data_IF_205758477787
#
_entry.id   IF_205758477787
#
_cell.length_a   1.000
_cell.length_b   1.000
_cell.length_c   1.000
_cell.angle_alpha   90.00
_cell.angle_beta   90.00
_cell.angle_gamma   90.00
#
_symmetry.space_group_name_H-M   'P 1'
#
loop_
_entity.id
_entity.type
_entity.pdbx_description
1 polymer ?
#
# COMPACT_ATOMS: atom_id res chain seq x y z
N UNK A 1 -27.01 -9.51 22.28
CA UNK A 1 -26.51 -10.31 21.30
C UNK A 1 -27.54 -9.92 19.67
N UNK A 2 -27.63 -8.59 19.24
CA UNK A 2 -28.59 -8.25 18.55
C UNK A 2 -27.61 -7.46 17.33
N UNK A 3 -26.81 -6.75 17.58
CA UNK A 3 -25.65 -5.77 16.77
C UNK A 3 -24.90 -7.35 15.45
N UNK A 4 -24.41 -8.06 16.32
CA UNK A 4 -23.29 -8.99 15.74
C UNK A 4 -24.39 -9.99 14.44
N UNK A 5 -25.36 -10.11 14.57
CA UNK A 5 -26.40 -10.62 13.73
C UNK A 5 -26.91 -9.80 12.62
N UNK A 6 -27.10 -8.78 13.12
CA UNK A 6 -27.25 -7.82 12.03
C UNK A 6 -26.22 -7.21 10.95
N UNK A 7 -25.06 -7.08 11.63
CA UNK A 7 -24.28 -6.98 10.95
C UNK A 7 -24.03 -7.94 9.77
N UNK A 8 -24.26 -9.31 10.35
CA UNK A 8 -23.77 -10.71 9.51
C UNK A 8 -24.98 -10.68 8.45
N UNK A 9 -26.48 -10.42 8.69
CA UNK A 9 -27.37 -10.25 7.62
C UNK A 9 -26.91 -9.51 6.85
N UNK A 10 -26.68 -8.12 7.03
CA UNK A 10 -26.20 -6.85 6.23
C UNK A 10 -24.82 -7.15 5.62
N UNK A 11 -24.08 -8.08 5.69
CA UNK A 11 -22.68 -8.56 5.33
C UNK A 11 -23.35 -9.95 3.71
N UNK A 12 -24.29 -10.67 5.03
CA UNK A 12 -24.45 -11.61 3.64
C UNK A 12 -25.78 -11.00 2.68
N UNK A 13 -26.23 -9.87 2.55
CA UNK A 13 -26.87 -9.26 1.75
C UNK A 13 -26.29 -8.94 0.34
N UNK A 14 -25.51 -7.70 1.44
CA UNK A 14 -24.27 -7.22 0.42
C UNK A 14 -23.37 -8.40 -0.61
N UNK A 15 -23.29 -9.53 0.27
CA UNK A 15 -23.15 -10.63 -0.78
C UNK A 15 -23.52 -11.24 -1.82
N UNK A 16 -24.52 -11.36 -1.17
CA UNK A 16 -25.89 -12.10 -2.29
C UNK A 16 -26.32 -11.46 -3.71
N UNK A 17 -26.00 -10.05 -3.47
CA UNK A 17 -26.64 -9.02 -4.54
C UNK A 17 -24.74 -9.37 -5.02
N UNK A 18 -23.89 -9.07 -4.50
CA UNK A 18 -22.63 -9.50 -5.15
C UNK A 18 -22.08 -10.63 -6.10
N UNK A 19 -23.36 -11.71 -5.49
CA UNK A 19 -22.89 -12.73 -5.97
C UNK A 19 -23.88 -13.05 -7.39
N UNK A 20 -25.14 -12.48 -7.44
CA UNK A 20 -25.70 -11.86 -8.66
C UNK A 20 -24.63 -11.59 -9.54
N UNK A 21 -23.82 -10.84 -9.47
CA UNK A 21 -22.84 -10.24 -10.53
C UNK A 21 -21.54 -10.99 -10.63
N UNK A 22 -21.47 -11.79 -10.84
CA UNK A 22 -20.31 -13.07 -11.27
C UNK A 22 -18.82 -12.28 -11.84
N UNK A 23 -19.22 -11.06 -12.59
CA UNK A 23 -18.19 -10.39 -13.04
C UNK A 23 -17.78 -8.68 -11.72
N UNK A 24 -18.33 -8.67 -10.95
CA UNK A 24 -17.63 -8.01 -10.02
C UNK A 24 -16.46 -8.59 -9.02
N UNK A 25 -16.97 -9.75 -8.42
CA UNK A 25 -16.07 -10.91 -8.00
C UNK A 25 -14.70 -11.10 -8.75
N UNK A 26 -14.77 -10.81 -10.20
CA UNK A 26 -13.33 -11.26 -10.62
C UNK A 26 -12.14 -10.75 -10.77
N UNK A 27 -12.58 -9.16 -10.14
CA UNK A 27 -11.83 -8.13 -10.03
C UNK A 27 -10.63 -8.13 -8.66
N UNK A 28 -11.48 -8.24 -7.35
CA UNK A 28 -11.09 -8.54 -6.23
C UNK A 28 -9.96 -9.95 -6.40
N UNK A 29 -10.12 -10.65 -6.63
CA UNK A 29 -9.70 -12.40 -6.93
C UNK A 29 -8.23 -12.30 -7.73
N UNK A 30 -8.32 -11.16 -8.99
CA UNK A 30 -6.94 -10.91 -9.75
C UNK A 30 -6.30 -10.54 -9.35
N UNK A 31 -6.51 -9.14 -8.31
CA UNK A 31 -5.72 -7.98 -7.84
C UNK A 31 -4.98 -9.21 -6.58
N UNK A 32 -6.15 -10.13 -5.70
CA UNK A 32 -4.80 -10.89 -4.98
C UNK A 32 -3.92 -11.66 -5.44
N UNK A 33 -4.59 -12.14 -7.00
CA UNK A 33 -3.98 -13.48 -7.32
C UNK A 33 -2.49 -12.73 -8.30
N UNK A 34 -2.57 -11.60 -9.12
CA UNK A 34 -1.57 -11.00 -9.53
C UNK A 34 -0.78 -10.15 -8.05
N UNK A 35 -1.18 -10.26 -7.46
CA UNK A 35 -0.14 -9.18 -5.97
C UNK A 35 0.94 -10.45 -5.30
N UNK A 36 -0.20 -11.86 -5.20
CA UNK A 36 0.82 -12.75 -4.87
C UNK A 36 1.91 -13.42 -5.90
N UNK A 37 1.41 -13.59 -7.64
CA UNK A 37 2.78 -13.34 -8.26
C UNK A 37 3.44 -12.66 -8.68
N UNK A 38 3.33 -11.39 -8.39
CA UNK A 38 4.46 -10.53 -8.47
C UNK A 38 5.66 -10.70 -7.35
N UNK A 39 4.67 -11.26 -6.01
CA UNK A 39 5.55 -11.00 -5.09
C UNK A 39 6.31 -12.33 -5.12
N UNK A 40 5.77 -13.42 -5.05
CA UNK A 40 6.51 -14.67 -5.53
C UNK A 40 7.91 -14.47 -6.96
N UNK A 41 6.97 -13.53 -7.55
CA UNK A 41 8.22 -13.54 -9.02
C UNK A 41 9.45 -12.72 -8.64
N UNK A 42 9.53 -11.79 -7.64
CA UNK A 42 10.49 -10.73 -6.94
C UNK A 42 11.06 -11.64 -6.06
N UNK A 43 10.32 -12.96 -5.17
CA UNK A 43 11.12 -13.61 -4.43
C UNK A 43 12.04 -14.58 -5.09
N UNK A 44 11.36 -15.19 -5.90
CA UNK A 44 12.15 -16.07 -6.60
C UNK A 44 13.39 -15.79 -8.08
N UNK A 45 12.89 -14.22 -8.83
CA UNK A 45 13.90 -13.92 -8.87
C UNK A 45 15.32 -13.49 -8.49
N UNK A 46 15.00 -12.47 -7.02
CA UNK A 46 16.20 -12.35 -6.19
C UNK A 46 16.99 -13.45 -5.59
N UNK A 47 16.24 -14.78 -5.64
CA UNK A 47 16.89 -15.95 -5.19
C UNK A 47 17.36 -16.45 -6.13
N UNK A 48 17.14 -16.31 -7.00
CA UNK A 48 17.76 -16.54 -8.69
C UNK A 48 19.08 -15.99 -8.94
N UNK A 49 18.67 -14.79 -8.58
CA UNK A 49 20.37 -13.96 -8.93
C UNK A 49 21.47 -13.77 -7.74
N UNK A 50 20.64 -14.10 -6.68
CA UNK A 50 22.10 -14.23 -5.36
C UNK A 50 22.48 -15.37 -5.30
N UNK A 51 21.90 -16.73 -6.24
CA UNK A 51 22.12 -18.06 -5.75
C UNK A 51 23.66 -18.69 -6.28
N UNK A 52 24.36 -17.75 -7.35
CA UNK A 52 25.55 -18.34 -8.15
C UNK A 52 26.45 -17.17 -6.64
N UNK A 53 26.26 -16.18 -5.96
CA UNK A 53 27.01 -15.48 -5.37
C UNK A 53 26.60 -16.72 -3.57
N UNK A 54 25.62 -16.63 -3.23
CA UNK A 54 25.82 -17.73 -2.12
C UNK A 54 26.40 -19.33 -2.27
N UNK A 55 26.18 -19.90 -3.27
CA UNK A 55 26.93 -20.73 -3.40
C UNK A 55 28.43 -21.11 -3.52
N UNK A 56 29.01 -19.78 -4.27
CA UNK A 56 30.50 -19.55 -4.16
C UNK A 56 30.99 -19.59 -2.67
N UNK A 57 29.93 -18.37 -1.92
CA UNK A 57 30.22 -17.73 -0.61
C UNK A 57 30.33 -19.60 0.48
N UNK A 58 29.81 -20.61 -0.04
CA UNK A 58 29.11 -21.24 0.65
C UNK A 58 30.39 -22.62 0.12
N UNK A 59 30.83 -22.62 -0.91
CA UNK A 59 31.94 -23.42 -1.53
C UNK A 59 33.26 -22.67 -0.55
N UNK A 60 33.40 -21.70 -0.50
CA UNK A 60 34.36 -20.94 0.56
C UNK A 60 34.47 -20.98 1.46
N UNK A 61 33.35 -21.99 2.19
CA UNK A 61 33.19 -21.74 3.28
C UNK A 61 32.89 -20.68 4.01
N UNK A 62 32.62 -19.78 3.89
CA UNK A 62 32.52 -18.09 3.86
C UNK A 62 31.05 -17.81 4.16
N UNK A 63 30.77 -16.97 5.08
CA UNK A 63 29.37 -16.26 5.24
C UNK A 63 29.06 -15.42 3.80
N UNK A 64 28.28 -15.99 3.13
CA UNK A 64 27.51 -14.37 2.03
C UNK A 64 27.30 -13.23 2.61
N UNK A 65 28.22 -12.25 2.28
CA UNK A 65 27.66 -10.50 2.77
C UNK A 65 27.29 -10.11 1.64
N UNK A 66 26.24 -9.57 1.29
CA UNK A 66 26.22 -8.81 -0.05
C UNK A 66 26.83 -7.57 0.32
N UNK A 67 27.72 -7.34 -0.56
CA UNK A 67 28.18 -5.55 -0.89
C UNK A 67 27.08 -5.00 -0.77
N UNK A 68 27.31 -2.88 0.35
CA UNK A 68 26.25 -2.29 1.03
C UNK A 68 25.55 -1.96 -0.48
N UNK A 69 26.24 -1.55 -1.64
CA UNK A 69 25.51 -1.64 -2.92
C UNK A 69 24.81 -2.35 -3.47
N UNK A 70 25.17 -3.38 -3.50
CA UNK A 70 23.98 -4.58 -4.36
C UNK A 70 22.86 -4.70 -2.82
N UNK A 71 22.99 -4.89 -1.92
CA UNK A 71 21.93 -5.28 -0.82
C UNK A 71 20.94 -3.96 -1.22
N UNK A 72 21.43 -2.55 -1.30
CA UNK A 72 20.59 -0.91 -1.82
C UNK A 72 20.19 -1.17 -3.17
N UNK A 73 20.42 -1.67 -4.39
CA UNK A 73 20.29 -1.25 -5.37
C UNK A 73 18.75 -3.17 -5.32
N UNK A 74 19.21 -3.72 -4.67
CA UNK A 74 18.37 -5.00 -4.90
C UNK A 74 17.30 -4.89 -4.42
N UNK A 75 17.25 -3.89 -2.77
CA UNK A 75 15.98 -3.59 -2.21
C UNK A 75 15.21 -2.48 -2.51
N UNK A 76 15.69 -1.48 -3.42
CA UNK A 76 15.30 -0.36 -4.60
C UNK A 76 14.70 -1.02 -5.04
N UNK A 77 15.10 -1.96 -6.15
CA UNK A 77 14.29 -2.41 -7.44
C UNK A 77 13.17 -3.25 -6.76
N UNK A 78 13.57 -4.26 -5.85
CA UNK A 78 12.05 -4.73 -5.01
C UNK A 78 11.00 -3.93 -4.49
N UNK A 79 11.37 -2.59 -4.04
CA UNK A 79 10.39 -1.94 -3.24
C UNK A 79 9.81 -0.75 -4.79
N UNK A 80 11.05 -0.62 -5.81
CA UNK A 80 10.13 -0.13 -6.90
C UNK A 80 9.12 -1.33 -7.94
N UNK A 81 9.59 -2.48 -8.12
CA UNK A 81 8.90 -3.79 -8.64
C UNK A 81 7.81 -3.65 -7.83
N UNK A 82 7.55 -3.73 -6.65
CA UNK A 82 6.18 -3.60 -5.75
C UNK A 82 5.49 -2.60 -5.73
N UNK A 83 6.09 -1.44 -5.72
CA UNK A 83 5.20 -0.35 -5.92
C UNK A 83 4.68 -0.33 -7.30
N UNK A 84 5.48 -0.45 -7.85
CA UNK A 84 4.50 -0.54 -9.30
C UNK A 84 3.23 -1.32 -9.93
N UNK A 85 3.94 -2.88 -9.46
CA UNK A 85 3.10 -3.53 -9.54
C UNK A 85 1.28 -3.46 -8.67
N UNK A 86 1.62 -3.12 -7.40
CA UNK A 86 0.34 -2.59 -6.20
C UNK A 86 0.07 -1.63 -7.24
N UNK A 87 0.12 -0.05 -7.04
CA UNK A 87 -0.39 0.79 -7.95
C UNK A 87 -0.91 0.50 -9.49
N UNK A 88 -0.38 -0.60 -10.03
CA UNK A 88 -0.80 -0.87 -11.61
C UNK A 88 -2.27 -1.46 -11.01
N UNK A 89 -2.41 -2.16 -10.80
CA UNK A 89 -3.77 -3.29 -10.33
C UNK A 89 -4.67 -2.31 -9.72
N UNK A 90 -4.03 -1.74 -8.14
CA UNK A 90 -4.82 -0.87 -7.87
C UNK A 90 -5.21 0.65 -8.69
N UNK A 91 -4.94 1.04 -9.41
CA UNK A 91 -5.57 1.61 -10.76
C UNK A 91 -6.64 0.76 -11.40
N UNK A 92 -6.14 -0.26 -11.81
CA UNK A 92 -7.20 -0.78 -12.87
C UNK A 92 -8.24 -1.34 -12.08
N UNK A 93 -8.23 -1.51 -10.95
CA UNK A 93 -9.57 -2.02 -9.85
C UNK A 93 -10.07 -0.50 -9.51
N UNK A 94 -9.57 0.57 -9.07
CA UNK A 94 -10.30 1.22 -8.95
C UNK A 94 -11.11 2.37 -10.39
N UNK A 95 -10.56 1.67 -11.40
CA UNK A 95 -11.23 2.35 -12.61
C UNK A 95 -12.28 1.97 -13.05
N UNK A 96 -12.19 0.34 -12.92
CA UNK A 96 -13.60 -0.78 -12.56
C UNK A 96 -14.27 -0.71 -12.05
N UNK A 97 -14.11 -0.43 -10.96
CA UNK A 97 -15.21 0.48 -10.07
C UNK A 97 -16.05 1.46 -10.43
N UNK A 98 -15.16 3.14 -10.87
CA UNK A 98 -15.59 3.73 -11.42
C UNK A 98 -16.56 3.68 -12.38
N UNK A 99 -16.69 2.63 -13.67
CA UNK A 99 -17.42 2.40 -14.71
C UNK A 99 -18.72 1.99 -13.77
N UNK A 100 -18.32 0.74 -13.08
CA UNK A 100 -19.50 0.27 -12.48
C UNK A 100 -20.60 1.44 -11.72
N UNK A 101 -20.01 1.97 -10.96
CA UNK A 101 -20.71 3.10 -9.93
C UNK A 101 -21.44 4.04 -11.05
N UNK A 102 -20.91 4.67 -12.30
CA UNK A 102 -21.36 5.38 -13.39
C UNK A 102 -22.65 4.66 -13.83
N UNK A 103 -22.70 3.30 -13.95
CA UNK A 103 -23.94 2.16 -14.20
C UNK A 103 -23.42 1.32 -15.48
N UNK A 104 -22.53 1.25 -15.91
CA UNK A 104 -21.54 0.80 -16.79
C UNK A 104 -21.68 -0.66 -16.34
N UNK A 105 -21.07 -1.84 -17.66
CA UNK A 105 -21.02 -3.37 -16.79
C UNK A 105 -19.26 -3.05 -17.08
N UNK A 106 -18.62 -3.33 -16.06
CA UNK A 106 -16.67 -3.20 -16.32
C UNK A 106 -16.63 -4.27 -16.75
N UNK A 107 -15.52 -4.27 -17.36
CA UNK A 107 -14.98 -5.22 -17.55
C UNK A 107 -13.44 -5.76 -16.63
N UNK A 108 -12.68 -6.61 -16.57
CA UNK A 108 -11.30 -7.05 -16.21
C UNK A 108 -10.37 -5.94 -17.55
N UNK A 109 -10.80 -6.51 -18.40
CA UNK A 109 -9.93 -5.77 -19.95
C UNK A 109 -9.90 -3.96 -19.74
N UNK A 110 -11.70 -3.34 -19.50
CA UNK A 110 -11.04 -1.84 -19.74
C UNK A 110 -10.38 -1.20 -18.31
N UNK A 111 -10.55 -2.17 -17.06
CA UNK A 111 -9.64 -1.50 -16.20
C UNK A 111 -7.95 -1.84 -16.38
N UNK A 112 -7.64 -2.77 -17.02
CA UNK A 112 -6.43 -2.98 -17.39
C UNK A 112 -5.84 -1.96 -18.53
N UNK A 113 -6.77 -1.67 -19.59
CA UNK A 113 -6.43 -0.59 -20.44
C UNK A 113 -6.44 0.67 -19.83
N UNK A 114 -7.23 0.55 -19.06
CA UNK A 114 -7.01 2.01 -18.26
C UNK A 114 -5.47 2.88 -17.31
N UNK A 115 -5.39 1.33 -16.96
CA UNK A 115 -4.21 1.21 -16.40
C UNK A 115 -2.61 0.86 -17.15
N UNK A 116 -2.94 0.72 -18.03
CA UNK A 116 -1.84 0.85 -19.55
C UNK A 116 -1.70 1.92 -19.56
N UNK A 117 -2.80 2.88 -19.73
CA UNK A 117 -2.80 4.03 -20.48
C UNK A 117 -2.06 5.12 -19.50
N UNK A 118 -1.82 4.60 -18.28
CA UNK A 118 -1.32 5.34 -17.05
C UNK A 118 -0.07 4.86 -16.79
N UNK A 119 0.66 4.16 -17.47
CA UNK A 119 1.86 3.08 -17.06
C UNK A 119 2.65 3.97 -16.86
N UNK A 120 2.86 5.33 -17.73
CA UNK A 120 4.13 5.78 -17.35
C UNK A 120 4.17 6.70 -16.04
N UNK A 121 2.78 7.30 -15.73
CA UNK A 121 2.64 7.88 -14.48
C UNK A 121 2.54 7.04 -13.20
N UNK A 122 2.21 5.79 -13.35
CA UNK A 122 2.18 4.61 -12.41
C UNK A 122 3.85 4.41 -12.02
N UNK A 123 4.77 4.75 -13.13
CA UNK A 123 5.96 4.01 -12.85
C UNK A 123 6.66 5.24 -12.28
N UNK A 124 6.63 6.55 -12.69
CA UNK A 124 7.14 7.84 -12.01
C UNK A 124 7.02 7.55 -10.60
N UNK A 125 5.75 7.53 -10.27
CA UNK A 125 5.13 7.62 -8.49
C UNK A 125 5.73 6.23 -7.93
N UNK A 126 5.87 5.30 -8.33
CA UNK A 126 6.47 3.87 -7.88
C UNK A 126 8.12 4.48 -7.78
N UNK A 127 8.67 4.83 -8.36
CA UNK A 127 9.85 6.03 -8.21
C UNK A 127 10.10 6.57 -6.78
N UNK A 128 9.02 7.39 -6.81
CA UNK A 128 9.16 8.23 -6.09
C UNK A 128 8.80 7.39 -4.90
N UNK A 129 7.70 6.48 -4.70
CA UNK A 129 7.48 5.98 -3.30
C UNK A 129 8.50 5.00 -2.93
N UNK A 130 9.23 4.30 -3.89
CA UNK A 130 10.32 3.62 -3.48
C UNK A 130 11.34 4.18 -2.70
N UNK A 131 11.90 5.73 -3.35
CA UNK A 131 13.03 6.09 -3.00
C UNK A 131 12.03 6.84 -1.49
N UNK A 132 11.18 7.19 -1.18
CA UNK A 132 10.74 7.34 0.16
C UNK A 132 10.64 6.27 1.09
N UNK A 133 10.22 4.86 0.68
CA UNK A 133 10.16 3.66 1.34
C UNK A 133 12.13 3.41 1.88
N UNK A 134 13.09 3.85 1.07
CA UNK A 134 14.38 3.68 1.11
C UNK A 134 14.84 4.19 2.45
N UNK A 135 14.20 5.67 2.53
CA UNK A 135 14.54 6.62 3.46
C UNK A 135 13.97 6.40 5.08
N UNK A 136 12.99 5.99 4.72
CA UNK A 136 11.95 5.21 5.89
C UNK A 136 12.63 4.71 6.40
N UNK A 137 13.70 3.11 5.86
CA UNK A 137 14.02 2.18 6.63
C UNK A 137 15.37 2.69 7.10
N UNK A 138 16.37 3.18 6.47
CA UNK A 138 17.20 3.89 6.46
C UNK A 138 17.28 4.66 7.86
N UNK A 139 16.10 5.42 8.25
CA UNK A 139 15.97 6.05 9.42
C UNK A 139 15.50 5.21 10.47
N UNK A 140 15.09 3.86 10.45
CA UNK A 140 14.25 2.91 11.49
C UNK A 140 15.44 2.03 11.09
N UNK A 141 16.94 1.92 10.29
CA UNK A 141 18.06 0.99 10.99
C UNK A 141 18.69 1.73 11.72
N UNK A 142 18.92 2.70 11.95
CA UNK A 142 19.44 3.45 13.39
C UNK A 142 18.45 3.29 14.61
N UNK A 143 19.60 2.45 15.50
CA UNK A 143 19.16 1.62 16.71
C UNK A 143 18.24 2.38 17.77
N UNK A 144 17.85 3.70 17.73
CA UNK A 144 17.82 4.99 18.60
C UNK A 144 16.44 4.62 18.52
N UNK A 145 15.65 4.60 19.79
CA UNK A 145 14.27 4.70 19.70
C UNK A 145 13.20 5.81 19.38
N UNK A 146 13.87 7.08 19.50
CA UNK A 146 14.31 8.30 18.81
C UNK A 146 13.75 7.69 17.17
N UNK A 147 14.70 7.83 16.48
CA UNK A 147 14.78 6.96 15.46
C UNK A 147 13.11 6.28 14.62
N UNK A 148 13.29 5.21 15.54
CA UNK A 148 11.68 4.67 15.48
C UNK A 148 10.50 5.52 15.58
N UNK A 149 10.57 5.87 16.53
CA UNK A 149 9.35 7.40 16.94
C UNK A 149 9.27 8.39 15.51
N UNK A 150 10.73 8.18 15.05
CA UNK A 150 10.29 9.57 14.26
C UNK A 150 10.14 8.73 12.98
N UNK A 151 10.36 8.09 12.72
CA UNK A 151 10.47 6.92 11.23
C UNK A 151 8.48 6.53 11.36
N UNK A 152 7.97 6.20 12.40
CA UNK A 152 6.69 5.53 12.58
C UNK A 152 5.41 6.95 12.35
N UNK A 153 5.91 8.18 12.56
CA UNK A 153 5.17 9.39 12.35
C UNK A 153 5.53 10.00 11.15
N UNK A 154 6.56 9.74 10.52
CA UNK A 154 6.27 10.21 9.01
C UNK A 154 5.48 9.12 8.58
N UNK A 155 6.14 7.85 8.65
CA UNK A 155 5.53 6.57 8.11
C UNK A 155 3.54 7.26 8.23
N UNK A 156 3.13 7.55 9.52
CA UNK A 156 1.44 7.69 9.11
C UNK A 156 1.05 8.88 8.68
N UNK A 157 2.24 9.98 8.47
CA UNK A 157 1.67 11.08 7.37
C UNK A 157 1.77 10.81 6.24
N UNK A 158 2.47 10.14 5.79
CA UNK A 158 3.03 9.41 3.95
C UNK A 158 1.66 8.93 4.04
N UNK A 159 0.79 7.73 5.36
CA UNK A 159 -0.51 7.29 4.71
C UNK A 159 -1.44 7.87 4.44
N UNK A 160 -1.12 8.61 5.35
CA UNK A 160 -2.18 9.62 5.12
C UNK A 160 -2.28 10.37 3.88
N UNK A 161 -1.28 10.84 3.51
CA UNK A 161 -1.17 11.55 2.15
C UNK A 161 -1.16 10.85 1.26
N UNK A 162 -0.99 9.67 1.16
CA UNK A 162 -0.61 9.19 -0.12
C UNK A 162 -2.21 8.28 -0.19
N UNK A 163 -3.50 8.33 0.84
CA UNK A 163 -3.95 7.55 0.92
C UNK A 163 -5.39 8.03 -0.88
N UNK A 164 -5.04 9.13 -1.08
CA UNK A 164 -6.07 9.36 -2.84
C UNK A 164 -5.26 9.14 -3.80
N UNK A 165 -4.05 8.40 -3.69
CA UNK A 165 -2.98 8.74 -5.10
C UNK A 165 -3.22 7.64 -5.78
N UNK A 166 -3.79 6.34 -6.03
CA UNK A 166 -4.09 5.82 -6.36
C UNK A 166 -5.72 6.18 -7.39
N UNK A 167 -6.25 6.56 -6.88
CA UNK A 167 -8.02 7.17 -7.70
C UNK A 167 -7.39 8.54 -8.68
N UNK A 168 -6.31 9.61 -8.03
CA UNK A 168 -5.41 10.51 -8.42
C UNK A 168 -4.50 10.31 -9.08
N UNK A 169 -4.30 9.43 -9.71
CA UNK A 169 -2.96 8.82 -11.11
C UNK A 169 -4.13 8.20 -11.88
N UNK A 170 -5.12 7.24 -11.44
CA UNK A 170 -6.09 6.98 -12.75
C UNK A 170 -7.02 8.21 -13.33
N UNK A 171 -7.57 8.95 -12.49
CA UNK A 171 -8.36 9.55 -13.18
C UNK A 171 -7.88 11.20 -13.56
N UNK A 172 -6.95 12.05 -12.63
CA UNK A 172 -6.31 13.19 -12.82
C UNK A 172 -4.90 13.22 -13.68
N UNK A 173 -4.16 12.08 -14.16
CA UNK A 173 -2.98 11.85 -14.68
C UNK A 173 -2.12 13.05 -14.82
N UNK A 174 -1.73 13.36 -13.46
CA UNK A 174 -1.03 14.36 -12.51
C UNK A 174 0.37 13.47 -12.61
N UNK A 175 1.31 14.80 -12.42
CA UNK A 175 2.82 14.12 -12.13
C UNK A 175 2.93 13.29 -10.31
N UNK A 176 3.71 12.53 -10.18
CA UNK A 176 4.15 12.09 -8.88
C UNK A 176 3.36 12.79 -7.65
N UNK A 177 4.38 14.02 -7.70
CA UNK A 177 4.43 15.09 -6.55
C UNK A 177 2.96 15.63 -6.28
N UNK A 178 2.52 16.49 -7.75
CA UNK A 178 1.09 16.77 -7.63
C UNK A 178 0.14 15.82 -7.48
N UNK A 179 0.30 14.53 -7.33
CA UNK A 179 -0.85 13.56 -7.03
C UNK A 179 -0.84 13.44 -5.78
N UNK A 180 0.52 13.41 -5.05
CA UNK A 180 0.51 13.55 -3.57
C UNK A 180 0.02 14.85 -2.82
N UNK A 181 0.43 16.02 -3.48
CA UNK A 181 -0.23 17.32 -3.23
C UNK A 181 -1.85 17.27 -3.34
N UNK A 182 -2.72 16.69 -4.58
CA UNK A 182 -3.95 16.36 -4.52
C UNK A 182 -4.63 15.33 -3.72
N UNK A 183 -3.79 14.16 -3.38
CA UNK A 183 -4.09 13.50 -2.48
C UNK A 183 -4.20 13.87 -0.81
N UNK A 184 -3.11 14.38 -0.70
CA UNK A 184 -3.24 15.16 0.90
C UNK A 184 -4.15 16.24 1.04
N UNK A 185 -4.55 17.16 -0.48
CA UNK A 185 -5.79 17.83 0.02
C UNK A 185 -7.40 17.54 0.09
N UNK A 186 -7.51 16.24 -0.79
CA UNK A 186 -8.41 15.48 -0.92
C UNK A 186 -8.58 15.28 0.83
N UNK A 187 -7.75 14.27 1.44
CA UNK A 187 -7.78 14.03 2.74
C UNK A 187 -8.07 14.63 3.71
N UNK A 188 -7.21 15.79 3.33
CA UNK A 188 -7.37 17.60 4.42
C UNK A 188 -8.88 17.56 4.31
N UNK A 189 -9.11 17.67 3.00
CA UNK A 189 -11.01 18.50 2.67
C UNK A 189 -11.91 17.32 3.26
N UNK A 190 -11.84 16.00 3.42
CA UNK A 190 -13.12 15.04 3.30
C UNK A 190 -12.91 14.47 5.05
N UNK A 191 -11.65 14.33 5.53
CA UNK A 191 -11.32 13.59 6.72
C UNK A 191 -10.52 13.96 7.67
N UNK A 192 -10.08 15.44 7.24
CA UNK A 192 -9.08 16.01 8.28
C UNK A 192 -10.10 16.66 9.51
N UNK A 193 -11.06 16.64 9.74
CA UNK A 193 -11.98 17.20 11.37
C UNK A 193 -12.22 15.70 11.71
N UNK A 194 -12.46 14.39 10.88
CA UNK A 194 -12.84 13.45 11.76
C UNK A 194 -11.51 12.61 12.26
N UNK A 195 -10.50 12.42 11.65
CA UNK A 195 -9.21 12.58 12.08
C UNK A 195 -8.51 13.41 13.53
N UNK A 196 -8.59 15.00 12.97
CA UNK A 196 -8.61 15.94 14.23
C UNK A 196 -9.26 15.24 15.77
N UNK A 197 -10.41 15.02 15.58
CA UNK A 197 -11.43 14.77 16.53
C UNK A 197 -11.12 13.17 17.03
N UNK A 198 -10.85 12.03 16.09
CA UNK A 198 -10.68 11.18 16.87
C UNK A 198 -9.12 10.62 17.76
N UNK A 199 -8.30 11.81 17.12
CA UNK A 199 -6.89 11.84 17.65
C UNK A 199 -7.02 13.02 19.08
N UNK A 200 -7.76 13.75 19.21
CA UNK A 200 -8.62 14.71 19.88
C UNK A 200 -8.60 14.09 21.58
N UNK A 201 -10.02 13.02 20.65
CA UNK A 201 -10.80 11.83 22.10
C UNK A 201 -9.41 10.97 22.31
N UNK A 202 -8.74 9.95 21.39
CA UNK A 202 -8.12 9.12 21.75
C UNK A 202 -6.58 9.59 23.20
N UNK A 203 -6.36 11.33 22.00
CA UNK A 203 -5.14 11.94 23.22
C UNK A 203 -6.10 12.01 24.69
N UNK A 204 -7.31 12.48 24.96
CA UNK A 204 -8.04 12.74 26.26
C UNK A 204 -8.05 11.64 26.78
N UNK A 205 -8.46 10.39 26.26
CA UNK A 205 -9.31 8.87 26.93
C UNK A 205 -7.40 8.28 27.08
N UNK A 206 -6.70 8.80 26.25
CA UNK A 206 -5.18 7.92 26.66
C UNK A 206 -4.51 8.94 27.70
N UNK A 207 -5.09 10.30 27.83
CA UNK A 207 -4.77 11.12 29.16
C UNK A 207 -5.01 10.57 30.95
N UNK A 208 -6.39 10.39 30.17
CA UNK A 208 -7.46 10.13 31.48
C UNK A 208 -7.24 8.49 32.07
N UNK A 209 -6.61 7.69 30.71
CA UNK A 209 -6.39 5.97 31.44
C UNK A 209 -5.03 5.72 32.02
N UNK A 210 -3.80 6.86 31.71
CA UNK A 210 -2.50 7.08 32.45
C UNK A 210 -2.76 6.89 33.77
N UNK A 211 -3.14 7.39 34.54
CA UNK A 211 -3.77 7.55 36.09
C UNK A 211 -3.84 5.58 36.45
N UNK A 212 -5.31 5.47 36.02
CA UNK A 212 -5.36 4.02 35.98
C UNK A 212 -4.74 2.88 35.76
N UNK A 213 -2.83 3.19 34.42
CA UNK A 213 -2.33 2.16 34.53
C UNK A 213 -1.54 2.50 35.62
N UNK A 214 -0.89 3.29 36.03
CA UNK A 214 0.00 3.80 36.98
C UNK A 214 -0.21 3.70 38.15
N UNK A 215 -1.59 3.69 38.72
CA UNK A 215 -2.87 3.28 40.13
C UNK A 215 -2.88 1.63 39.50
N UNK A 216 -2.21 1.08 39.92
CA UNK A 216 -2.82 -0.17 40.01
C UNK A 216 -3.17 -0.58 41.70
N UNK A 217 -4.52 -0.16 41.72
CA UNK A 217 -5.82 -0.77 42.65
C UNK A 217 -5.48 -2.15 43.19
#
# INVERSE_FOLDING_TARGET
MGRISNTWALVKQSFAILREDEELMLLPVLSAIACIAVTVSLLAGSGLFFYPQIRAAIAAQGTWHPGGATLLLSVFFFYLANYFVIVFFNTALVSAASIRLEGGNPTVRDGLHIAWSRVGVIFQWAVLAATVGMVLRMIEDRSSLIGRLVASLVGIAWTLATFFVVPVLAFENLGPIEALKRSAELFRRNWGEEVVGTFSFGLIFFLLAVPGVLLPV
#
